data_IF_382166813465
#
_entry.id   IF_382166813465
#
_cell.length_a   1.000
_cell.length_b   1.000
_cell.length_c   1.000
_cell.angle_alpha   90.00
_cell.angle_beta   90.00
_cell.angle_gamma   90.00
#
_symmetry.space_group_name_H-M   'P 1'
#
loop_
_entity.id
_entity.type
_entity.pdbx_description
1 polymer ?
#
# COMPACT_ATOMS: atom_id res chain seq x y z
N UNK A 1 -33.96 -36.15 -45.60
CA UNK A 1 -34.50 -35.14 -45.81
C UNK A 1 -35.26 -35.37 -44.79
N UNK A 2 -34.95 -34.47 -43.58
CA UNK A 2 -35.53 -33.53 -42.43
C UNK A 2 -34.32 -32.33 -42.28
N UNK A 3 -34.39 -31.28 -43.37
CA UNK A 3 -34.15 -29.64 -42.78
C UNK A 3 -35.43 -28.83 -42.69
N UNK A 4 -36.72 -28.98 -41.93
CA UNK A 4 -37.54 -28.28 -41.55
C UNK A 4 -37.04 -27.15 -40.11
N UNK A 5 -36.80 -26.15 -40.91
CA UNK A 5 -37.20 -24.63 -39.60
C UNK A 5 -37.08 -24.55 -38.07
N UNK A 6 -35.75 -25.21 -38.05
CA UNK A 6 -35.68 -24.81 -36.76
C UNK A 6 -35.99 -22.99 -36.11
N UNK A 7 -36.34 -22.65 -37.03
CA UNK A 7 -36.97 -20.93 -36.82
C UNK A 7 -38.26 -20.43 -37.56
N UNK A 8 -38.91 -21.43 -37.59
CA UNK A 8 -40.93 -21.00 -37.73
C UNK A 8 -41.11 -21.09 -36.43
N UNK A 9 -41.40 -19.44 -35.80
CA UNK A 9 -42.41 -19.30 -34.47
C UNK A 9 -41.81 -18.50 -33.93
N UNK A 10 -40.60 -17.53 -33.95
CA UNK A 10 -39.89 -16.62 -33.15
C UNK A 10 -40.20 -15.37 -33.63
N UNK A 11 -41.30 -14.67 -32.90
CA UNK A 11 -41.80 -13.37 -33.42
C UNK A 11 -40.37 -12.04 -33.19
N UNK A 12 -40.54 -11.51 -34.06
CA UNK A 12 -39.36 -10.32 -34.22
C UNK A 12 -39.62 -9.40 -33.50
N UNK A 13 -40.56 -8.94 -32.73
CA UNK A 13 -40.80 -8.05 -31.88
C UNK A 13 -40.25 -8.83 -29.93
N UNK A 14 -40.47 -10.10 -29.83
CA UNK A 14 -39.77 -11.10 -28.75
C UNK A 14 -38.48 -11.11 -28.82
N UNK A 15 -37.85 -11.47 -29.85
CA UNK A 15 -36.46 -10.88 -30.46
C UNK A 15 -36.01 -9.88 -30.09
N UNK A 16 -36.47 -8.60 -30.82
CA UNK A 16 -35.89 -7.38 -30.21
C UNK A 16 -36.27 -6.76 -28.77
N UNK A 17 -36.87 -7.61 -28.21
CA UNK A 17 -37.46 -7.36 -26.67
C UNK A 17 -36.11 -8.33 -25.93
N UNK A 18 -36.14 -9.41 -26.34
CA UNK A 18 -35.16 -10.24 -25.02
C UNK A 18 -33.36 -9.45 -25.75
N UNK A 19 -33.30 -8.89 -26.82
CA UNK A 19 -31.93 -8.27 -26.96
C UNK A 19 -31.76 -7.36 -26.28
N UNK A 20 -32.82 -6.32 -26.02
CA UNK A 20 -33.05 -5.15 -25.37
C UNK A 20 -32.70 -5.25 -23.90
N UNK A 21 -33.36 -6.14 -23.29
CA UNK A 21 -33.35 -6.90 -21.74
C UNK A 21 -31.90 -6.98 -21.60
N UNK A 22 -31.57 -8.09 -22.55
CA UNK A 22 -30.18 -8.28 -22.41
C UNK A 22 -29.15 -7.13 -22.77
N UNK A 23 -29.29 -6.07 -23.37
CA UNK A 23 -28.33 -4.79 -23.65
C UNK A 23 -28.63 -4.18 -22.25
N UNK A 24 -29.53 -4.05 -21.53
CA UNK A 24 -30.30 -3.61 -20.25
C UNK A 24 -29.24 -4.41 -19.13
N UNK A 25 -29.33 -5.31 -19.29
CA UNK A 25 -28.99 -6.63 -17.89
C UNK A 25 -27.11 -6.37 -18.37
N UNK A 26 -26.26 -6.28 -19.53
CA UNK A 26 -25.40 -6.20 -19.73
C UNK A 26 -24.73 -4.64 -19.08
N UNK A 27 -25.61 -3.64 -19.11
CA UNK A 27 -25.36 -2.35 -18.97
C UNK A 27 -25.38 -2.40 -16.97
N UNK A 28 -26.29 -3.34 -16.61
CA UNK A 28 -26.11 -3.41 -15.06
C UNK A 28 -25.26 -4.06 -14.56
N UNK A 29 -25.19 -4.83 -15.00
CA UNK A 29 -23.62 -5.64 -14.72
C UNK A 29 -22.07 -5.19 -15.23
N UNK A 30 -22.38 -4.43 -15.80
CA UNK A 30 -21.06 -3.29 -16.49
C UNK A 30 -20.85 -2.49 -14.88
N UNK A 31 -22.19 -1.64 -14.64
CA UNK A 31 -21.97 -0.43 -13.23
C UNK A 31 -21.28 -1.67 -11.93
N UNK A 32 -22.30 -3.06 -11.98
CA UNK A 32 -21.90 -3.89 -10.31
C UNK A 32 -20.32 -4.63 -10.65
N UNK A 33 -19.98 -4.34 -11.95
CA UNK A 33 -18.13 -4.69 -12.31
C UNK A 33 -17.39 -3.29 -11.93
N UNK A 34 -17.73 -2.38 -12.22
CA UNK A 34 -16.90 -0.66 -11.63
C UNK A 34 -17.18 -0.60 -10.06
N UNK A 35 -18.27 -1.11 -9.40
CA UNK A 35 -18.67 -1.34 -7.93
C UNK A 35 -17.33 -2.85 -7.26
N UNK A 36 -17.32 -3.62 -7.97
CA UNK A 36 -16.80 -4.77 -7.81
C UNK A 36 -15.11 -4.35 -7.51
N UNK A 37 -14.87 -3.54 -8.89
CA UNK A 37 -13.24 -2.86 -8.73
C UNK A 37 -13.03 -2.30 -7.37
N UNK A 38 -13.97 -0.98 -7.37
CA UNK A 38 -13.50 -0.49 -5.80
C UNK A 38 -13.55 -1.95 -4.81
N UNK A 39 -14.39 -2.53 -4.84
CA UNK A 39 -14.51 -3.60 -3.37
C UNK A 39 -13.14 -4.28 -3.85
N UNK A 40 -12.43 -4.60 -4.23
CA UNK A 40 -11.32 -5.60 -5.07
C UNK A 40 -9.73 -4.95 -4.54
N UNK A 41 -9.94 -3.77 -4.13
CA UNK A 41 -8.85 -2.77 -3.93
C UNK A 41 -9.02 -3.33 -2.49
N UNK A 42 -10.51 -3.03 -1.34
CA UNK A 42 -10.35 -3.52 -0.20
C UNK A 42 -10.23 -4.89 0.06
N UNK A 43 -10.94 -5.54 -0.81
CA UNK A 43 -10.83 -6.74 -0.57
C UNK A 43 -9.29 -7.32 -0.53
N UNK A 44 -8.38 -6.60 -1.83
CA UNK A 44 -7.16 -7.33 -1.78
C UNK A 44 -5.90 -7.15 -0.10
N UNK A 45 -6.19 -5.48 0.07
CA UNK A 45 -5.96 -5.60 1.18
C UNK A 45 -6.43 -6.22 2.82
N UNK A 46 -7.44 -6.84 2.67
CA UNK A 46 -8.08 -7.20 3.52
C UNK A 46 -7.60 -8.53 3.53
N UNK A 47 -7.23 -9.07 2.69
CA UNK A 47 -6.59 -10.78 2.17
C UNK A 47 -5.46 -10.58 2.20
N UNK A 48 -4.31 -9.49 2.06
CA UNK A 48 -3.12 -9.47 2.43
C UNK A 48 -2.94 -9.01 4.18
N UNK A 49 -3.43 -8.69 4.78
CA UNK A 49 -3.35 -8.71 6.05
C UNK A 49 -4.26 -10.14 6.98
N UNK A 50 -5.19 -10.42 6.60
CA UNK A 50 -5.38 -12.04 6.71
C UNK A 50 -4.50 -12.84 6.61
N UNK A 51 -3.47 -12.58 5.54
CA UNK A 51 -2.32 -13.65 4.79
C UNK A 51 -1.26 -13.51 5.69
N UNK A 52 -1.08 -12.51 6.05
CA UNK A 52 0.16 -11.78 7.45
C UNK A 52 -0.19 -12.10 8.46
N UNK A 53 -1.21 -12.21 8.66
CA UNK A 53 -1.73 -12.64 10.13
C UNK A 53 -1.83 -13.87 10.04
N UNK A 54 -2.52 -15.00 9.36
CA UNK A 54 -2.21 -16.21 8.95
C UNK A 54 -0.25 -16.91 9.22
N UNK A 55 0.42 -15.97 8.63
CA UNK A 55 2.12 -16.43 8.55
C UNK A 55 3.20 -16.06 9.21
N UNK A 56 2.61 -14.85 9.82
CA UNK A 56 3.63 -14.07 10.89
C UNK A 56 2.99 -13.88 12.30
N UNK A 57 3.98 -13.80 13.52
CA UNK A 57 3.27 -13.45 14.80
C UNK A 57 2.66 -12.28 14.85
N UNK A 58 1.91 -12.19 16.09
CA UNK A 58 1.31 -10.75 15.76
C UNK A 58 2.13 -9.88 16.02
N UNK A 59 3.46 -10.43 16.78
CA UNK A 59 4.36 -9.34 17.62
C UNK A 59 5.83 -10.05 17.28
N UNK A 60 6.64 -9.74 16.58
CA UNK A 60 8.21 -10.36 16.58
C UNK A 60 8.88 -9.94 17.66
N UNK A 61 9.57 -11.25 18.11
CA UNK A 61 10.80 -11.05 19.36
C UNK A 61 11.82 -10.79 18.79
N UNK A 62 13.05 -9.76 19.66
CA UNK A 62 14.31 -9.10 19.68
C UNK A 62 14.90 -10.41 18.95
N UNK A 63 16.06 -10.29 17.83
CA UNK A 63 16.99 -10.85 17.12
C UNK A 63 16.09 -12.23 15.98
N UNK A 64 14.89 -11.77 15.93
CA UNK A 64 14.36 -12.63 14.73
C UNK A 64 14.24 -12.20 13.26
N UNK A 65 14.20 -12.85 12.51
CA UNK A 65 14.10 -12.98 11.15
C UNK A 65 13.42 -13.66 10.54
N UNK A 66 12.32 -12.90 9.62
CA UNK A 66 11.22 -13.38 8.51
C UNK A 66 11.41 -13.16 7.22
N UNK A 67 11.70 -14.36 6.29
CA UNK A 67 11.50 -13.97 4.91
C UNK A 67 9.80 -14.31 4.69
N UNK A 68 9.48 -13.32 3.78
CA UNK A 68 8.17 -13.48 2.94
C UNK A 68 8.45 -13.30 1.45
N UNK A 69 7.58 -14.49 1.04
CA UNK A 69 7.89 -14.27 -0.27
C UNK A 69 6.01 -14.43 -0.97
N UNK A 70 5.32 -13.16 -2.41
CA UNK A 70 4.87 -13.16 -2.04
C UNK A 70 4.60 -13.17 -3.70
N UNK A 71 2.80 -13.28 -4.42
CA UNK A 71 2.99 -13.45 -5.74
C UNK A 71 1.92 -11.75 -5.94
N UNK A 72 2.46 -10.60 -5.09
CA UNK A 72 2.02 -9.51 -5.54
C UNK A 72 0.65 -8.76 -4.86
N UNK A 73 0.39 -9.83 -3.93
CA UNK A 73 -1.28 -9.54 -3.15
C UNK A 73 -0.48 -8.74 -1.83
N UNK A 74 0.76 -8.62 -1.17
CA UNK A 74 1.17 -7.69 -0.19
C UNK A 74 2.11 -6.67 -0.74
N UNK A 75 1.30 -4.96 -0.34
CA UNK A 75 2.35 -4.25 -0.75
C UNK A 75 3.15 -3.99 0.73
N UNK A 76 4.17 -2.99 0.70
CA UNK A 76 4.67 -2.09 1.71
C UNK A 76 3.81 -2.13 2.98
N UNK A 77 2.84 -1.16 3.14
CA UNK A 77 1.75 -0.64 3.88
C UNK A 77 1.43 -1.81 4.38
N UNK A 78 1.08 -3.05 3.85
CA UNK A 78 0.60 -4.09 4.71
C UNK A 78 1.00 -4.78 5.56
N UNK A 79 2.75 -4.50 5.84
CA UNK A 79 3.25 -5.14 6.71
C UNK A 79 2.97 -3.73 7.55
N UNK A 80 3.09 -2.77 7.55
CA UNK A 80 3.22 -1.20 8.58
C UNK A 80 1.39 -1.89 9.13
N UNK A 81 0.69 -2.20 8.79
CA UNK A 81 -0.74 -2.77 9.02
C UNK A 81 -0.49 -3.91 10.02
N UNK A 82 0.07 -4.70 9.60
CA UNK A 82 0.44 -5.93 10.87
C UNK A 82 1.03 -5.15 11.52
N UNK A 83 1.98 -4.85 12.01
CA UNK A 83 2.86 -3.90 13.08
C UNK A 83 2.13 -3.27 13.68
N UNK A 84 1.01 -2.35 13.18
CA UNK A 84 0.64 -1.25 14.08
C UNK A 84 -0.29 -2.33 14.84
N UNK A 85 -1.13 -3.56 13.97
CA UNK A 85 -2.51 -4.49 14.85
C UNK A 85 -1.52 -4.97 16.34
N UNK A 86 -0.27 -5.03 16.24
CA UNK A 86 0.63 -5.97 17.56
C UNK A 86 1.41 -5.07 18.50
N UNK A 87 1.01 -3.57 18.12
CA UNK A 87 1.70 -2.59 19.92
C UNK A 87 0.48 -1.61 19.45
N UNK A 88 0.68 -0.43 20.31
CA UNK A 88 -0.19 0.27 20.95
C UNK A 88 -0.06 1.64 20.12
N UNK A 89 1.46 1.89 19.64
CA UNK A 89 1.41 3.10 18.67
C UNK A 89 2.97 2.92 18.35
N UNK A 90 2.97 3.44 17.52
CA UNK A 90 4.59 3.69 16.76
C UNK A 90 5.50 5.35 17.04
N UNK A 91 6.84 5.68 17.57
CA UNK A 91 7.41 6.82 17.58
C UNK A 91 7.94 7.28 16.53
N UNK A 92 8.24 6.14 15.77
CA UNK A 92 8.79 6.82 14.46
C UNK A 92 8.58 5.43 13.32
N UNK A 93 7.87 6.04 12.36
CA UNK A 93 7.98 5.55 10.61
C UNK A 93 8.45 5.57 9.76
N UNK A 94 9.36 5.71 8.98
CA UNK A 94 10.17 5.71 7.97
C UNK A 94 10.15 5.04 6.99
N UNK A 95 9.71 5.29 6.13
CA UNK A 95 9.35 4.70 4.74
C UNK A 95 10.14 5.00 3.58
N UNK A 96 10.87 4.27 2.80
CA UNK A 96 11.94 4.56 1.98
C UNK A 96 11.07 4.07 0.55
N UNK A 97 10.96 4.79 -0.35
CA UNK A 97 10.35 3.81 -1.70
C UNK A 97 10.13 4.56 -2.81
N UNK A 98 9.92 3.99 -4.59
CA UNK A 98 10.05 4.95 -5.60
C UNK A 98 8.73 5.65 -5.22
N UNK A 99 7.58 5.50 -5.00
CA UNK A 99 6.38 5.82 -5.38
C UNK A 99 5.40 5.34 -4.19
N UNK A 100 4.59 6.33 -3.65
CA UNK A 100 3.43 5.97 -2.76
C UNK A 100 2.33 6.42 -3.85
N UNK A 101 0.92 5.81 -3.37
CA UNK A 101 -0.25 6.20 -3.59
C UNK A 101 -0.72 7.34 -2.89
N UNK A 102 -1.75 8.21 -3.35
CA UNK A 102 -2.70 9.23 -2.66
C UNK A 102 -3.34 8.19 -1.35
N UNK A 103 -4.35 6.70 -1.75
CA UNK A 103 -4.54 6.27 -0.69
C UNK A 103 -3.93 6.02 0.65
N UNK A 104 -2.77 5.68 0.19
CA UNK A 104 -1.50 5.21 1.39
C UNK A 104 -1.35 6.38 1.98
N UNK A 105 -1.23 7.72 1.61
CA UNK A 105 -0.85 8.92 2.28
C UNK A 105 -2.22 8.73 2.98
N UNK A 106 -3.26 8.93 2.27
CA UNK A 106 -4.53 9.45 3.46
C UNK A 106 -4.46 8.31 4.52
N UNK A 107 -4.29 7.23 4.20
CA UNK A 107 -4.21 6.03 5.39
C UNK A 107 -3.20 5.85 6.48
N UNK A 108 -1.91 6.97 6.17
CA UNK A 108 -0.86 7.25 7.20
C UNK A 108 -1.45 8.42 7.87
N UNK A 109 -2.10 9.16 6.80
CA UNK A 109 -2.78 10.59 7.78
C UNK A 109 -3.60 10.23 8.68
N UNK A 110 -4.57 8.72 8.65
CA UNK A 110 -5.40 9.25 9.54
C UNK A 110 -4.60 8.24 10.70
N UNK A 111 -3.86 7.21 10.43
CA UNK A 111 -2.67 6.88 11.68
C UNK A 111 -2.23 7.52 12.73
N UNK A 112 -1.87 9.04 11.99
CA UNK A 112 -1.02 10.15 12.70
C UNK A 112 -2.15 10.82 13.33
N UNK A 113 -3.49 11.00 12.59
CA UNK A 113 -4.73 11.90 13.55
C UNK A 113 -4.93 11.14 15.02
N UNK A 114 -4.93 9.66 14.86
CA UNK A 114 -5.59 8.48 15.64
C UNK A 114 -3.83 8.29 16.97
N UNK A 115 -2.88 9.19 16.73
CA UNK A 115 -1.82 8.88 17.19
C UNK A 115 -1.45 7.58 17.46
N UNK A 116 -1.79 6.76 16.38
CA UNK A 116 -0.92 5.35 16.04
C UNK A 116 0.82 5.25 15.74
N UNK A 117 0.88 6.72 15.04
CA UNK A 117 2.24 7.25 14.35
C UNK A 117 2.46 8.70 14.90
N UNK A 118 3.57 8.67 16.02
CA UNK A 118 4.22 10.39 16.44
C UNK A 118 4.48 10.46 15.50
N UNK A 119 5.60 10.27 14.72
CA UNK A 119 6.79 10.65 13.32
C UNK A 119 6.35 9.84 12.27
N UNK A 120 6.14 10.59 11.11
CA UNK A 120 6.51 10.15 9.83
C UNK A 120 7.42 10.97 9.01
N UNK A 121 8.63 9.93 8.27
CA UNK A 121 9.22 10.28 7.33
C UNK A 121 9.56 9.37 5.86
N UNK A 122 9.01 9.76 4.95
CA UNK A 122 9.00 9.46 3.69
C UNK A 122 10.42 10.17 2.35
N UNK A 123 10.85 8.87 2.31
CA UNK A 123 12.25 8.85 1.52
C UNK A 123 11.32 8.21 0.06
N UNK A 124 11.44 9.85 -0.79
CA UNK A 124 10.82 9.45 -1.72
C UNK A 124 11.84 8.89 -3.03
N UNK A 125 11.76 8.52 -4.37
CA UNK A 125 12.48 8.39 -5.40
C UNK A 125 12.55 9.77 -6.58
N UNK A 126 13.39 10.72 -6.85
CA UNK A 126 13.54 12.02 -7.74
C UNK A 126 12.18 12.51 -8.41
N UNK A 127 11.78 11.04 -9.05
CA UNK A 127 10.38 11.40 -10.07
C UNK A 127 9.07 11.67 -9.12
N UNK A 128 9.35 11.73 -7.68
CA UNK A 128 8.15 11.94 -6.77
C UNK A 128 7.72 13.05 -7.54
N UNK A 129 8.56 14.39 -7.56
CA UNK A 129 7.67 15.80 -7.15
C UNK A 129 6.89 15.58 -8.93
N UNK A 130 7.77 15.49 -9.99
CA UNK A 130 7.13 15.58 -11.56
C UNK A 130 6.40 14.68 -11.82
N UNK A 131 6.19 13.37 -11.22
CA UNK A 131 5.34 12.36 -12.00
C UNK A 131 4.14 11.96 -11.11
N UNK A 132 4.27 12.01 -9.80
CA UNK A 132 2.97 12.21 -8.84
C UNK A 132 3.22 13.53 -8.07
N UNK A 133 2.58 14.21 -8.85
CA UNK A 133 2.12 15.53 -8.48
C UNK A 133 1.19 15.66 -6.99
N UNK A 134 0.15 15.41 -6.97
CA UNK A 134 -1.18 15.47 -6.03
C UNK A 134 -0.55 14.53 -4.72
N UNK A 135 0.10 13.35 -5.17
CA UNK A 135 1.03 12.45 -3.80
C UNK A 135 1.64 13.80 -3.13
N UNK A 136 2.47 14.19 -3.69
CA UNK A 136 3.58 15.55 -3.82
C UNK A 136 3.00 16.28 -3.01
N UNK A 137 1.68 16.91 -3.53
CA UNK A 137 1.26 17.90 -2.69
C UNK A 137 0.65 17.31 -0.82
N UNK A 138 -0.02 16.23 -1.18
CA UNK A 138 -0.70 15.70 -0.03
C UNK A 138 0.66 15.52 1.09
N UNK A 139 1.75 15.11 0.20
CA UNK A 139 2.95 14.94 1.53
C UNK A 139 3.40 16.39 2.37
N UNK A 140 3.23 17.10 1.02
CA UNK A 140 3.85 18.66 1.18
C UNK A 140 2.57 19.21 2.64
N UNK A 141 1.30 19.01 2.73
CA UNK A 141 0.08 19.06 3.39
C UNK A 141 0.51 18.62 4.69
N UNK A 142 1.08 17.18 4.20
CA UNK A 142 1.48 16.17 5.77
C UNK A 142 2.59 16.75 6.39
N UNK A 143 3.48 17.46 5.89
CA UNK A 143 4.54 18.14 7.07
C UNK A 143 4.46 18.92 7.37
N UNK A 144 3.08 19.94 7.17
CA UNK A 144 2.77 21.01 7.49
C UNK A 144 1.66 20.53 8.83
N UNK A 145 0.86 19.78 8.41
CA UNK A 145 -0.26 19.24 9.33
C UNK A 145 0.32 18.57 10.56
N UNK A 146 1.43 17.87 10.60
CA UNK A 146 1.83 16.53 11.51
C UNK A 146 3.71 16.49 11.89
N UNK A 147 4.26 17.84 11.04
CA UNK A 147 5.79 17.42 11.19
C UNK A 147 6.10 16.51 10.30
N UNK A 148 5.78 15.56 9.72
CA UNK A 148 6.45 14.64 9.01
C UNK A 148 7.33 15.36 7.88
N UNK A 149 8.55 14.37 7.74
CA UNK A 149 9.83 14.90 6.46
C UNK A 149 9.58 13.82 5.20
N UNK A 150 9.66 15.01 4.54
CA UNK A 150 9.90 14.63 3.17
C UNK A 150 11.35 14.64 2.46
N UNK A 151 12.21 13.41 2.33
CA UNK A 151 13.52 13.32 1.25
C UNK A 151 13.23 13.13 -0.10
N UNK A 152 13.31 13.99 -0.92
CA UNK A 152 13.68 13.20 -2.29
C UNK A 152 14.77 13.03 -2.94
N UNK A 153 15.10 11.91 -3.03
CA UNK A 153 16.14 11.68 -3.46
C UNK A 153 16.42 10.12 -4.89
N UNK A 154 17.92 10.31 -5.13
CA UNK A 154 17.93 9.02 -6.42
C UNK A 154 17.42 7.95 -5.60
N UNK A 155 16.50 7.53 -5.33
CA UNK A 155 16.13 6.32 -4.18
C UNK A 155 14.93 5.57 -4.93
N UNK A 156 16.01 4.01 -4.85
CA UNK A 156 15.16 2.97 -5.30
C UNK A 156 14.64 1.78 -4.22
N UNK A 157 15.46 2.13 -3.17
CA UNK A 157 15.33 1.32 -2.13
C UNK A 157 13.62 1.23 -1.49
N UNK A 158 13.37 -0.33 -0.58
CA UNK A 158 12.22 -0.38 -0.57
C UNK A 158 12.16 -0.78 0.91
N UNK A 159 12.76 0.45 1.86
CA UNK A 159 13.11 0.10 3.33
C UNK A 159 11.51 0.29 4.25
N UNK A 160 11.31 -0.46 5.46
CA UNK A 160 10.40 0.43 6.20
C UNK A 160 10.98 0.18 7.34
N UNK A 161 11.28 1.21 8.26
CA UNK A 161 11.82 1.46 9.76
C UNK A 161 10.45 1.56 10.46
N UNK A 162 9.85 0.77 11.74
CA UNK A 162 9.00 0.84 12.79
C UNK A 162 9.94 1.23 14.38
N UNK A 163 9.34 1.89 14.94
CA UNK A 163 9.69 1.63 16.47
C UNK A 163 9.27 2.14 17.39
N UNK A 164 8.55 1.55 18.56
CA UNK A 164 8.07 1.88 19.55
C UNK A 164 9.36 1.84 20.70
N UNK A 165 9.77 2.57 21.49
CA UNK A 165 11.03 3.15 22.60
C UNK A 165 10.46 1.99 23.77
N UNK A 166 9.29 2.50 24.27
CA UNK A 166 8.63 2.36 25.16
C UNK A 166 8.43 0.92 25.69
N UNK A 167 7.78 0.28 24.25
CA UNK A 167 7.99 -1.10 24.49
C UNK A 167 9.57 -2.07 23.56
N UNK A 168 10.66 -1.42 23.55
CA UNK A 168 11.79 -1.91 23.19
C UNK A 168 11.80 -2.35 21.78
N UNK A 169 10.57 -2.21 21.01
CA UNK A 169 10.34 -2.57 19.82
C UNK A 169 10.58 -2.02 18.60
N UNK A 170 11.48 -2.20 17.82
CA UNK A 170 12.03 -1.94 16.83
C UNK A 170 12.79 -2.83 15.41
N UNK A 171 11.89 -2.67 14.25
CA UNK A 171 11.81 -3.07 13.30
C UNK A 171 12.34 -2.89 12.08
N UNK A 172 12.61 -3.62 11.10
CA UNK A 172 13.05 -3.22 9.33
C UNK A 172 12.83 -4.12 8.89
N UNK A 173 12.21 -3.70 8.34
CA UNK A 173 11.49 -4.32 7.01
C UNK A 173 11.85 -4.18 5.81
N UNK A 174 13.04 -4.88 4.66
CA UNK A 174 13.77 -4.74 3.43
C UNK A 174 12.35 -5.73 2.55
N UNK A 175 12.48 -4.94 1.59
CA UNK A 175 11.31 -5.43 -0.01
C UNK A 175 11.74 -5.09 -0.99
N UNK A 176 11.38 -6.16 -2.11
CA UNK A 176 11.52 -5.29 -3.32
C UNK A 176 10.22 -4.57 -3.61
N UNK A 177 9.43 -4.82 -3.20
CA UNK A 177 7.74 -4.06 -3.36
C UNK A 177 7.61 -2.82 -2.59
N UNK A 178 7.17 -2.19 -3.81
CA UNK A 178 6.97 -0.58 -3.33
C UNK A 178 5.71 -0.38 -2.49
N UNK A 179 5.44 0.95 -1.95
CA UNK A 179 4.14 0.84 -0.94
C UNK A 179 2.91 0.61 -1.51
N UNK A 180 2.52 1.16 -3.06
CA UNK A 180 1.78 0.99 -4.20
C UNK A 180 1.64 -0.85 -4.29
N UNK A 181 0.29 -1.43 -4.11
CA UNK A 181 0.54 -2.87 -4.76
C UNK A 181 1.37 -3.24 -6.35
N UNK A 182 1.61 -4.10 -6.64
CA UNK A 182 2.05 -4.79 -7.79
C UNK A 182 1.69 -5.80 -8.09
N UNK A 183 1.37 -6.57 -9.25
CA UNK A 183 0.87 -7.92 -9.09
C UNK A 183 2.38 -8.58 -9.69
N UNK A 184 3.41 -8.57 -8.73
CA UNK A 184 4.54 -9.05 -9.28
C UNK A 184 4.73 -10.29 -8.21
N UNK A 185 5.65 -11.07 -8.30
CA UNK A 185 6.49 -12.22 -7.08
C UNK A 185 7.60 -11.24 -6.36
N UNK A 186 7.22 -10.73 -5.58
CA UNK A 186 7.93 -9.78 -4.32
C UNK A 186 8.52 -10.83 -3.33
N UNK A 187 9.78 -10.33 -2.44
CA UNK A 187 9.74 -10.26 -1.35
C UNK A 187 10.43 -9.72 -0.29
N UNK A 188 10.44 -9.50 0.59
CA UNK A 188 10.09 -9.20 1.82
C UNK A 188 11.47 -9.86 3.33
N UNK A 189 11.79 -9.04 3.76
CA UNK A 189 12.64 -9.67 5.00
C UNK A 189 12.27 -8.86 6.48
N UNK A 190 11.53 -9.40 7.51
CA UNK A 190 11.19 -8.43 8.73
C UNK A 190 12.39 -8.65 9.67
N UNK A 191 13.16 -8.11 10.18
CA UNK A 191 13.89 -8.13 11.05
C UNK A 191 13.57 -7.43 12.27
N UNK A 192 13.69 -8.05 13.50
CA UNK A 192 13.37 -7.48 14.65
C UNK A 192 14.49 -7.16 15.49
N UNK A 193 15.27 -5.85 15.02
CA UNK A 193 17.23 -5.75 15.78
C UNK A 193 16.74 -4.07 15.90
N UNK A 194 17.50 -3.74 16.87
CA UNK A 194 17.72 -2.13 17.66
C UNK A 194 18.84 -2.27 16.54
N UNK A 195 19.87 -2.97 16.47
CA UNK A 195 21.48 -1.99 15.65
C UNK A 195 20.68 -2.14 14.16
N UNK A 196 19.93 -3.28 13.67
CA UNK A 196 19.49 -2.85 12.42
C UNK A 196 18.79 -1.72 11.62
N UNK A 197 17.78 -1.38 12.62
CA UNK A 197 17.03 -0.80 12.46
C UNK A 197 18.13 1.09 12.63
N UNK A 198 18.63 0.93 13.70
CA UNK A 198 20.09 1.98 13.87
C UNK A 198 20.47 2.63 12.85
N UNK A 199 21.32 1.23 12.22
CA UNK A 199 22.09 1.13 10.93
C UNK A 199 21.08 2.18 10.04
N UNK A 200 19.82 1.39 9.95
CA UNK A 200 19.32 2.13 8.35
C UNK A 200 19.02 3.64 8.86
N UNK A 201 18.41 4.17 10.39
CA UNK A 201 18.17 5.42 10.27
C UNK A 201 18.98 5.73 10.00
N UNK A 202 20.07 5.88 10.23
CA UNK A 202 21.50 6.65 10.79
C UNK A 202 21.99 7.24 9.07
N UNK A 203 21.90 6.11 7.95
CA UNK A 203 22.16 6.19 6.73
C UNK A 203 21.17 7.08 6.07
N UNK A 204 19.49 7.17 6.22
CA UNK A 204 18.75 8.00 6.10
C UNK A 204 19.12 8.96 6.31
N UNK A 205 19.07 9.50 7.40
CA UNK A 205 19.29 11.16 8.28
C UNK A 205 20.37 11.80 7.47
N UNK A 206 21.16 11.13 7.06
CA UNK A 206 22.49 11.29 6.60
C UNK A 206 22.19 11.68 4.92
N UNK A 207 21.16 11.30 4.40
CA UNK A 207 20.56 11.78 2.97
C UNK A 207 20.13 13.41 3.05
N UNK A 208 20.51 13.99 1.69
CA UNK A 208 20.08 15.57 1.92
C UNK A 208 18.74 15.67 0.33
N UNK A 209 17.75 16.08 0.83
CA UNK A 209 16.86 15.86 -0.47
C UNK A 209 17.64 16.87 -1.66
N UNK A 210 17.17 16.48 -2.75
CA UNK A 210 17.21 17.09 -4.05
C UNK A 210 16.07 18.38 -3.93
N UNK A 211 14.90 18.34 -3.48
CA UNK A 211 14.00 19.17 -3.85
C UNK A 211 13.93 19.90 -2.59
N UNK A 212 13.99 21.24 -3.36
CA UNK A 212 13.71 22.91 -2.33
C UNK A 212 12.81 22.76 -1.76
N UNK A 213 11.89 21.94 -1.91
CA UNK A 213 10.45 22.10 -1.01
C UNK A 213 10.34 21.22 0.08
N UNK A 214 11.28 20.20 -0.14
CA UNK A 214 11.31 18.72 1.13
C UNK A 214 11.84 19.92 2.34
N UNK A 215 10.73 19.30 3.04
CA UNK A 215 11.14 20.60 4.69
C UNK A 215 12.02 19.25 5.43
N UNK A 216 12.97 18.98 5.35
CA UNK A 216 13.75 18.78 6.26
C UNK A 216 13.92 19.32 7.57
N UNK A 217 13.63 18.97 9.03
CA UNK A 217 14.51 19.92 9.73
C UNK A 217 15.86 20.34 10.21
#
# INVERSE_FOLDING_TARGET
MIHEDLFAGFDPAMVAAAARQRAADVKETRRAVAQKSANRHHMRRANAEATLAEILPARFADGESWHVATRGDIDALSYVRHILAGVSHLDHLLMSTWCIAKNDLTEISAWLDAGKIEQFDLYAGEIFPGSYGDEYEQMLSMCEAYGARLIVAKNHSKITLASNASEAYYLTVESSANVNTNPRIEQSTIHASRNLHAFYLEFFDGIKSIDKHSKTH
#
